data_IF_536701944653
#
_entry.id   IF_536701944653
#
_cell.length_a   1.000
_cell.length_b   1.000
_cell.length_c   1.000
_cell.angle_alpha   90.00
_cell.angle_beta   90.00
_cell.angle_gamma   90.00
#
_symmetry.space_group_name_H-M   'P 1'
#
loop_
_entity.id
_entity.type
_entity.pdbx_description
1 polymer ?
#
# COMPACT_ATOMS: atom_id res chain seq x y z
N UNK A 1 -42.95 18.78 -12.65
CA UNK A 1 -41.18 18.88 -12.55
C UNK A 1 -40.50 19.29 -11.12
N UNK A 2 -40.64 18.60 -10.60
CA UNK A 2 -39.97 18.47 -8.94
C UNK A 2 -38.87 18.46 -8.71
N UNK A 3 -37.86 19.25 -8.06
CA UNK A 3 -36.33 19.56 -8.68
C UNK A 3 -35.21 18.38 -7.98
N UNK A 4 -34.58 17.48 -9.01
CA UNK A 4 -34.26 16.53 -8.51
C UNK A 4 -33.38 16.76 -7.35
N UNK A 5 -33.11 16.18 -6.11
CA UNK A 5 -32.77 16.20 -5.02
C UNK A 5 -31.46 15.42 -4.86
N UNK A 6 -30.30 17.18 -5.14
CA UNK A 6 -29.26 16.78 -4.57
C UNK A 6 -28.50 16.08 -3.30
N UNK A 7 -28.61 15.04 -3.51
CA UNK A 7 -27.80 14.12 -1.94
C UNK A 7 -26.26 14.68 -2.07
N UNK A 8 -26.73 15.44 -0.73
CA UNK A 8 -25.93 16.29 -0.40
C UNK A 8 -24.64 15.67 0.52
N UNK A 9 -23.18 15.50 -0.41
CA UNK A 9 -22.34 14.90 0.30
C UNK A 9 -22.05 15.27 1.45
N UNK A 10 -22.34 15.54 2.55
CA UNK A 10 -21.95 15.75 3.88
C UNK A 10 -22.32 14.79 4.93
N UNK A 11 -22.86 13.96 4.59
CA UNK A 11 -22.85 12.53 4.99
C UNK A 11 -21.68 11.14 5.07
N UNK A 12 -20.46 11.90 4.75
CA UNK A 12 -19.28 10.86 4.51
C UNK A 12 -18.34 11.67 5.92
N UNK A 13 -19.16 11.39 6.78
CA UNK A 13 -18.87 10.85 8.06
C UNK A 13 -17.92 9.31 8.50
N UNK A 14 -16.85 9.25 8.16
CA UNK A 14 -16.36 7.93 8.60
C UNK A 14 -16.77 7.76 10.07
N UNK A 15 -17.56 6.57 10.21
CA UNK A 15 -18.81 6.51 11.28
C UNK A 15 -17.62 5.55 12.32
N UNK A 16 -18.45 6.16 13.51
CA UNK A 16 -17.72 5.02 14.46
C UNK A 16 -16.99 3.35 14.51
N UNK A 17 -15.72 3.40 14.80
CA UNK A 17 -15.36 2.02 14.71
C UNK A 17 -15.20 1.90 16.23
N UNK A 18 -16.28 0.33 16.77
CA UNK A 18 -15.94 -0.63 17.45
C UNK A 18 -14.31 -1.31 17.34
N UNK A 19 -13.20 -1.29 18.45
CA UNK A 19 -12.32 -1.74 18.26
C UNK A 19 -11.95 -3.46 18.05
N UNK A 20 -12.76 -3.95 17.01
CA UNK A 20 -12.13 -5.54 17.06
C UNK A 20 -11.44 -5.67 15.30
N UNK A 21 -10.53 -5.72 15.61
CA UNK A 21 -9.11 -6.39 14.71
C UNK A 21 -9.62 -7.52 13.64
N UNK A 22 -11.28 -7.68 13.45
CA UNK A 22 -11.40 -8.93 12.78
C UNK A 22 -12.39 -8.16 11.23
N UNK A 23 -11.98 -7.17 11.53
CA UNK A 23 -12.94 -6.57 10.41
C UNK A 23 -11.63 -6.05 9.30
N UNK A 24 -11.80 -6.49 7.97
CA UNK A 24 -10.56 -5.80 6.49
C UNK A 24 -10.23 -4.23 7.07
N UNK A 25 -9.12 -4.09 7.06
CA UNK A 25 -8.49 -3.15 7.17
C UNK A 25 -9.28 -2.02 6.50
N UNK A 26 -9.82 -0.59 6.86
CA UNK A 26 -10.18 0.54 5.97
C UNK A 26 -9.80 1.20 5.44
N UNK A 27 -8.36 1.44 5.73
CA UNK A 27 -7.03 2.13 4.85
C UNK A 27 -6.91 1.66 3.26
N UNK A 28 -6.75 0.03 3.39
CA UNK A 28 -6.58 -0.84 2.23
C UNK A 28 -7.70 -0.42 1.68
N UNK A 29 -9.04 -0.30 1.67
CA UNK A 29 -10.28 -0.46 0.99
C UNK A 29 -10.18 1.48 0.85
N UNK A 30 -9.98 2.52 0.95
CA UNK A 30 -9.14 3.27 0.56
C UNK A 30 -7.96 3.42 -0.51
N UNK A 31 -7.41 2.96 -0.26
CA UNK A 31 -5.85 3.36 -1.44
C UNK A 31 -7.27 2.26 -2.45
N UNK A 32 -7.31 1.10 -2.40
CA UNK A 32 -8.23 0.32 -3.39
C UNK A 32 -9.06 1.40 -4.26
N UNK A 33 -9.74 2.18 -3.41
CA UNK A 33 -10.78 3.34 -4.32
C UNK A 33 -9.80 4.42 -4.98
N UNK A 34 -8.91 4.61 -4.50
CA UNK A 34 -7.62 5.76 -5.46
C UNK A 34 -7.46 4.70 -6.61
N UNK A 35 -6.68 3.60 -6.25
CA UNK A 35 -6.51 2.80 -7.73
C UNK A 35 -7.20 2.84 -8.69
N UNK A 36 -8.93 2.41 -7.94
CA UNK A 36 -9.49 2.31 -8.90
C UNK A 36 -10.02 3.35 -9.74
N UNK A 37 -9.67 4.56 -9.11
CA UNK A 37 -10.17 5.97 -9.70
C UNK A 37 -9.23 6.37 -10.95
N UNK A 38 -7.88 6.00 -10.22
CA UNK A 38 -7.15 6.20 -11.31
C UNK A 38 -7.17 5.02 -12.58
N UNK A 39 -7.39 4.13 -12.49
CA UNK A 39 -7.68 3.37 -13.95
C UNK A 39 -8.60 3.89 -14.34
N UNK A 40 -9.57 4.64 -13.81
CA UNK A 40 -10.90 5.63 -15.01
C UNK A 40 -9.83 6.79 -15.71
N UNK A 41 -8.92 7.18 -15.30
CA UNK A 41 -8.47 8.20 -16.02
C UNK A 41 -7.99 7.93 -17.34
N UNK A 42 -8.04 8.94 -18.44
CA UNK A 42 -7.39 8.93 -19.52
C UNK A 42 -5.68 9.24 -19.76
N UNK A 43 -5.28 9.66 -18.34
CA UNK A 43 -3.88 9.74 -18.48
C UNK A 43 -3.10 9.17 -17.35
N UNK A 44 -4.01 8.04 -16.39
CA UNK A 44 -3.87 7.15 -15.62
C UNK A 44 -1.91 6.50 -15.77
N UNK A 45 -1.61 6.77 -14.77
CA UNK A 45 -0.25 6.07 -14.41
C UNK A 45 -0.10 4.60 -14.49
N UNK A 46 -1.33 4.01 -14.72
CA UNK A 46 -1.84 2.29 -14.45
C UNK A 46 -2.72 1.79 -14.33
N UNK A 47 -3.66 0.83 -14.86
CA UNK A 47 -4.45 0.01 -14.77
C UNK A 47 -4.55 -0.87 -13.20
N UNK A 48 -5.57 -0.84 -12.33
CA UNK A 48 -6.11 -1.83 -11.92
C UNK A 48 -7.45 -2.15 -11.55
N UNK A 49 -7.90 -2.66 -12.32
CA UNK A 49 -9.27 -3.60 -12.91
C UNK A 49 -9.90 -4.29 -11.63
N UNK A 50 -8.48 -5.08 -11.00
CA UNK A 50 -9.29 -5.60 -9.70
C UNK A 50 -9.36 -4.92 -8.41
N UNK A 51 -8.70 -3.80 -8.32
CA UNK A 51 -9.32 -2.31 -6.72
C UNK A 51 -10.85 -2.50 -6.82
N UNK A 52 -11.37 -2.25 -8.04
CA UNK A 52 -12.66 -2.42 -7.85
C UNK A 52 -13.88 -3.24 -7.54
N UNK A 53 -12.98 -4.75 -7.23
CA UNK A 53 -13.84 -5.85 -6.46
C UNK A 53 -13.58 -5.54 -5.14
N UNK A 54 -12.25 -5.22 -4.48
CA UNK A 54 -12.20 -4.59 -2.76
C UNK A 54 -12.96 -3.86 -2.75
N UNK A 55 -13.80 -3.20 -3.62
CA UNK A 55 -14.50 -1.88 -2.91
C UNK A 55 -16.07 -2.25 -2.64
N UNK A 56 -16.88 -2.09 -1.80
CA UNK A 56 -18.14 -2.03 -1.17
C UNK A 56 -19.25 -1.08 -2.20
N UNK A 57 -19.90 -1.70 -2.27
CA UNK A 57 -21.29 -1.16 -3.68
C UNK A 57 -21.19 0.31 -3.86
N UNK A 58 -21.44 1.00 -2.58
CA UNK A 58 -21.00 2.78 -2.80
C UNK A 58 -20.11 3.25 -3.43
N UNK A 59 -18.69 2.23 -3.21
CA UNK A 59 -17.60 2.86 -3.96
C UNK A 59 -17.58 2.33 -5.26
N UNK A 60 -18.19 1.23 -5.79
CA UNK A 60 -18.13 0.58 -7.12
C UNK A 60 -18.70 1.63 -7.60
N UNK A 61 -20.27 2.39 -7.47
CA UNK A 61 -21.45 3.07 -8.34
C UNK A 61 -20.37 4.62 -8.71
N UNK A 62 -19.59 5.22 -7.31
CA UNK A 62 -18.38 6.14 -7.90
C UNK A 62 -17.45 5.90 -8.72
N UNK A 63 -16.56 4.71 -8.71
CA UNK A 63 -15.58 4.21 -10.31
C UNK A 63 -16.44 4.12 -11.42
N UNK A 64 -17.88 4.13 -11.33
CA UNK A 64 -18.49 3.59 -12.69
C UNK A 64 -18.65 5.17 -13.05
N UNK A 65 -19.39 6.25 -12.00
CA UNK A 65 -19.59 7.86 -12.38
C UNK A 65 -18.71 8.30 -13.15
N UNK A 66 -16.84 7.83 -12.01
CA UNK A 66 -15.42 8.59 -12.62
C UNK A 66 -15.41 8.07 -13.82
N UNK A 67 -15.96 7.27 -14.66
CA UNK A 67 -15.60 6.66 -16.35
C UNK A 67 -16.19 8.24 -17.01
N UNK A 68 -16.79 8.84 -16.52
CA UNK A 68 -17.12 10.17 -17.35
C UNK A 68 -16.06 11.31 -16.86
N UNK A 69 -15.28 11.30 -17.86
CA UNK A 69 -14.15 12.20 -17.26
C UNK A 69 -14.25 13.68 -16.21
N UNK A 70 -15.38 14.50 -16.61
CA UNK A 70 -15.64 15.77 -15.87
C UNK A 70 -16.22 14.64 -14.48
N UNK A 71 -16.78 14.38 -14.25
CA UNK A 71 -17.53 13.16 -12.94
C UNK A 71 -16.37 12.80 -12.01
N UNK A 72 -14.86 12.26 -12.70
CA UNK A 72 -14.00 11.80 -12.68
C UNK A 72 -13.14 12.98 -12.00
N UNK A 73 -12.85 14.09 -12.25
CA UNK A 73 -11.97 14.67 -12.41
C UNK A 73 -12.70 15.69 -10.83
N UNK A 74 -14.01 16.00 -10.94
CA UNK A 74 -14.77 16.30 -10.04
C UNK A 74 -14.32 15.26 -8.44
N UNK A 75 -14.77 14.44 -8.81
CA UNK A 75 -14.47 13.22 -7.21
C UNK A 75 -12.85 13.73 -6.86
N UNK A 76 -11.83 13.42 -7.59
CA UNK A 76 -10.67 13.70 -7.52
C UNK A 76 -10.51 14.84 -6.72
N UNK A 77 -10.83 16.12 -6.85
CA UNK A 77 -10.63 17.43 -6.65
C UNK A 77 -11.37 17.47 -5.05
N UNK A 78 -12.95 16.91 -5.11
CA UNK A 78 -13.15 16.82 -3.64
C UNK A 78 -12.61 16.04 -2.39
N UNK A 79 -11.67 14.62 -3.29
CA UNK A 79 -11.12 14.29 -2.29
C UNK A 79 -10.08 15.21 -1.91
N UNK A 80 -9.15 15.60 -2.78
CA UNK A 80 -7.95 16.27 -2.30
C UNK A 80 -8.52 17.45 -1.58
N UNK A 81 -9.31 18.14 -2.04
CA UNK A 81 -9.85 19.25 -1.03
C UNK A 81 -10.22 18.16 0.41
N UNK A 82 -11.13 17.74 0.89
CA UNK A 82 -11.27 16.74 1.72
C UNK A 82 -10.01 16.79 2.98
N UNK A 83 -9.46 16.09 2.25
CA UNK A 83 -7.54 15.41 2.12
C UNK A 83 -6.56 16.54 1.76
N UNK A 84 -6.15 17.37 2.58
CA UNK A 84 -5.13 18.26 1.86
C UNK A 84 -3.74 17.89 2.07
N UNK A 85 -3.57 16.70 2.77
CA UNK A 85 -2.41 15.96 2.98
C UNK A 85 -1.63 14.83 1.80
N UNK A 86 -3.05 15.05 0.81
CA UNK A 86 -2.44 14.53 -0.62
C UNK A 86 -2.47 13.09 -0.60
N UNK A 87 -3.26 11.90 0.10
CA UNK A 87 -3.33 10.55 0.29
C UNK A 87 -3.86 9.97 -1.34
N UNK A 88 -4.53 10.52 -2.10
CA UNK A 88 -5.10 10.17 -3.03
C UNK A 88 -3.66 9.84 -4.15
N UNK A 89 -3.36 11.30 -4.04
CA UNK A 89 -1.76 10.92 -5.12
C UNK A 89 -0.84 10.38 -4.16
N UNK A 90 -0.38 10.32 -3.07
CA UNK A 90 0.60 9.51 -2.78
C UNK A 90 0.22 7.83 -3.02
N UNK A 91 -0.90 7.49 -2.61
CA UNK A 91 -1.08 6.25 -3.03
C UNK A 91 -0.92 6.11 -4.74
N UNK A 92 -1.32 6.82 -5.40
CA UNK A 92 -1.12 6.26 -6.71
C UNK A 92 0.39 6.34 -7.04
N UNK A 93 1.05 7.32 -6.60
CA UNK A 93 2.71 7.62 -6.94
C UNK A 93 3.18 6.36 -6.87
N UNK A 94 3.44 6.35 -5.25
CA UNK A 94 3.59 4.85 -5.13
C UNK A 94 3.64 3.74 -5.68
N UNK A 95 2.33 3.49 -5.71
CA UNK A 95 1.53 2.02 -6.52
C UNK A 95 2.60 1.90 -7.74
N UNK A 96 2.39 3.37 -8.50
CA UNK A 96 3.42 3.38 -10.09
C UNK A 96 4.91 2.93 -9.92
N UNK A 97 5.73 3.78 -8.85
CA UNK A 97 7.08 3.62 -8.77
C UNK A 97 7.56 1.58 -8.40
N UNK A 98 6.24 1.64 -7.46
CA UNK A 98 6.40 0.30 -6.82
C UNK A 98 6.52 -0.66 -8.15
N UNK A 99 5.33 -0.40 -9.19
CA UNK A 99 5.39 -0.91 -9.81
C UNK A 99 6.70 -1.14 -11.10
N UNK A 100 7.31 0.01 -11.34
CA UNK A 100 8.36 -0.18 -11.97
C UNK A 100 9.65 -0.47 -11.64
N UNK A 101 9.70 -0.34 -9.73
CA UNK A 101 10.85 -1.01 -9.29
C UNK A 101 10.77 -2.67 -9.70
N UNK A 102 9.45 -2.92 -9.63
CA UNK A 102 9.40 -4.24 -9.51
C UNK A 102 9.48 -4.74 -11.06
N UNK A 103 9.19 -4.40 -12.00
CA UNK A 103 9.55 -4.41 -13.42
C UNK A 103 11.12 -4.51 -13.71
N UNK A 104 11.58 -3.72 -13.32
CA UNK A 104 13.46 -3.39 -13.11
C UNK A 104 13.94 -4.37 -12.39
N UNK A 105 13.64 -4.98 -11.50
CA UNK A 105 14.11 -6.30 -10.53
C UNK A 105 14.13 -7.32 -11.54
N UNK A 106 13.12 -7.67 -12.22
CA UNK A 106 13.16 -8.67 -13.28
C UNK A 106 13.31 -10.51 -12.14
N UNK A 107 12.46 -9.89 -10.70
CA UNK A 107 12.57 -11.63 -9.88
C UNK A 107 12.09 -12.79 -10.92
N UNK A 108 12.57 -13.60 -9.79
CA UNK A 108 12.04 -15.12 -9.76
C UNK A 108 10.88 -15.39 -8.91
N UNK A 109 10.74 -14.81 -8.10
CA UNK A 109 9.62 -14.83 -7.24
C UNK A 109 9.27 -13.41 -6.65
N UNK A 110 7.65 -12.74 -6.07
CA UNK A 110 7.64 -11.94 -5.48
C UNK A 110 6.82 -12.49 -3.97
N UNK A 111 7.54 -11.52 -3.09
CA UNK A 111 6.43 -11.58 -1.65
C UNK A 111 6.18 -10.29 -1.16
N UNK A 112 4.85 -10.59 -1.04
CA UNK A 112 4.01 -9.12 -0.73
C UNK A 112 3.71 -9.20 0.88
N UNK A 113 4.27 -8.63 1.39
CA UNK A 113 3.84 -8.42 2.79
C UNK A 113 3.04 -7.17 3.53
N UNK A 114 1.95 -7.86 4.24
CA UNK A 114 1.07 -7.13 4.84
C UNK A 114 0.11 -6.81 3.06
N UNK A 115 -0.20 -8.21 2.55
CA UNK A 115 -0.65 -8.00 0.90
C UNK A 115 -2.05 -7.36 0.87
N UNK A 116 -2.72 -6.77 1.94
CA UNK A 116 -4.03 -6.28 1.68
C UNK A 116 -5.05 -6.54 0.73
N UNK A 117 -5.48 -5.52 0.00
CA UNK A 117 -6.06 -5.50 -0.94
C UNK A 117 -5.01 -4.97 -2.11
N UNK A 118 -3.80 -5.54 -2.16
CA UNK A 118 -2.64 -5.44 -3.19
C UNK A 118 -3.12 -6.79 -4.37
N UNK A 119 -3.04 -6.00 -5.78
CA UNK A 119 -3.30 -6.79 -7.01
C UNK A 119 -2.65 -6.94 -8.01
N UNK A 120 -1.37 -6.43 -7.16
CA UNK A 120 0.12 -6.88 -8.29
C UNK A 120 -0.14 -8.76 -8.77
N UNK A 121 -0.16 -9.15 -7.25
CA UNK A 121 -0.25 -11.05 -8.58
C UNK A 121 -1.32 -11.37 -9.31
N UNK A 122 -2.47 -10.34 -9.66
CA UNK A 122 -3.91 -10.95 -10.02
C UNK A 122 -3.59 -9.82 -11.10
N UNK A 123 -2.74 -8.79 -11.40
CA UNK A 123 -2.89 -7.71 -12.67
C UNK A 123 -1.78 -7.24 -13.38
N UNK A 124 -0.68 -7.68 -13.02
CA UNK A 124 0.73 -7.69 -13.27
C UNK A 124 0.47 -9.09 -13.99
N UNK A 125 0.89 -8.77 -15.76
CA UNK A 125 0.75 -10.15 -16.74
C UNK A 125 2.39 -10.77 -16.42
N UNK A 126 2.26 -11.74 -16.24
CA UNK A 126 3.30 -12.79 -16.11
C UNK A 126 4.62 -12.79 -15.18
N UNK A 127 3.64 -11.98 -14.02
CA UNK A 127 4.32 -11.79 -12.54
C UNK A 127 4.77 -13.39 -12.01
N UNK A 128 6.21 -13.43 -11.64
CA UNK A 128 6.64 -14.80 -11.10
C UNK A 128 5.76 -15.38 -10.39
N UNK A 129 5.82 -16.58 -9.45
CA UNK A 129 5.77 -17.23 -8.27
C UNK A 129 5.58 -16.20 -7.24
N UNK A 130 4.35 -15.63 -6.88
CA UNK A 130 3.86 -14.99 -5.45
C UNK A 130 3.40 -15.31 -4.31
N UNK A 131 4.29 -14.88 -2.91
CA UNK A 131 3.45 -15.58 -1.57
C UNK A 131 2.92 -14.11 -0.96
N UNK A 132 1.62 -14.32 -0.86
CA UNK A 132 0.80 -13.26 0.30
C UNK A 132 0.69 -13.49 1.24
N UNK A 133 1.92 -12.47 1.94
CA UNK A 133 1.73 -12.68 3.58
C UNK A 133 0.83 -11.81 4.08
N UNK A 134 -0.67 -11.97 5.30
CA UNK A 134 -1.33 -11.02 5.70
C UNK A 134 -2.15 -11.44 7.27
N UNK A 135 -2.67 -11.07 8.02
CA UNK A 135 -3.09 -11.13 8.87
C UNK A 135 -4.50 -11.97 8.65
N UNK A 136 -4.53 -13.25 9.08
CA UNK A 136 -5.51 -14.14 8.39
C UNK A 136 -6.92 -13.91 8.23
N UNK A 137 -7.89 -12.72 9.16
CA UNK A 137 -8.46 -12.16 8.69
C UNK A 137 -8.77 -11.47 7.76
N UNK A 138 -7.63 -10.34 6.96
CA UNK A 138 -7.39 -9.57 5.64
C UNK A 138 -7.26 -10.43 4.87
N UNK A 139 -5.94 -11.08 4.64
CA UNK A 139 -6.55 -12.79 3.66
C UNK A 139 -7.65 -12.84 3.01
N UNK A 140 -8.30 -13.59 4.42
CA UNK A 140 -10.01 -14.29 4.33
C UNK A 140 -10.71 -13.23 2.80
N UNK A 141 -10.64 -12.16 3.78
CA UNK A 141 -11.63 -10.88 3.06
C UNK A 141 -11.18 -10.86 2.03
N UNK A 142 -9.98 -10.93 1.28
CA UNK A 142 -9.31 -10.86 -0.12
C UNK A 142 -9.85 -12.17 -0.84
N UNK A 143 -9.33 -12.86 -0.36
CA UNK A 143 -9.77 -14.59 -1.30
C UNK A 143 -11.21 -14.41 -1.45
N UNK A 144 -11.99 -14.19 -0.70
CA UNK A 144 -13.66 -13.84 -1.15
C UNK A 144 -14.01 -13.09 -2.35
N UNK A 145 -12.91 -11.94 -2.34
CA UNK A 145 -13.39 -11.26 -3.99
C UNK A 145 -12.79 -11.54 -4.80
N UNK A 146 -11.26 -12.53 -5.10
CA UNK A 146 -10.35 -12.63 -6.06
C UNK A 146 -11.04 -14.48 -6.57
N UNK A 147 -10.60 -14.61 -7.36
CA UNK A 147 -9.96 -15.92 -7.53
C UNK A 147 -8.68 -16.48 -7.47
N UNK A 148 -8.78 -17.53 -6.53
CA UNK A 148 -7.71 -18.39 -6.72
C UNK A 148 -7.05 -18.47 -7.79
N UNK A 149 -5.28 -18.33 -7.67
CA UNK A 149 -4.69 -18.64 -8.72
C UNK A 149 -3.52 -19.19 -9.05
N UNK A 150 -2.88 -20.30 -9.48
CA UNK A 150 -1.73 -21.21 -8.90
C UNK A 150 -0.53 -20.91 -8.68
N UNK A 151 -0.40 -19.25 -9.37
CA UNK A 151 1.03 -18.74 -8.73
C UNK A 151 0.58 -18.04 -7.64
N UNK A 152 -0.11 -17.93 -7.08
CA UNK A 152 -0.25 -17.28 -5.67
C UNK A 152 -0.56 -18.27 -4.31
N UNK A 153 0.42 -18.01 -3.42
CA UNK A 153 0.69 -18.96 -2.27
C UNK A 153 -0.03 -17.64 -1.39
N UNK A 154 -0.84 -18.49 -0.29
CA UNK A 154 -1.25 -17.66 0.64
C UNK A 154 -0.75 -17.54 1.98
N UNK A 155 0.23 -16.95 2.54
CA UNK A 155 0.59 -17.34 4.34
C UNK A 155 0.55 -16.21 5.14
N UNK A 156 -0.92 -16.84 5.88
CA UNK A 156 -1.37 -16.27 7.02
C UNK A 156 -0.43 -15.87 8.09
N UNK A 157 -0.19 -14.81 7.95
CA UNK A 157 0.93 -13.93 9.46
C UNK A 157 0.42 -12.86 10.12
N UNK A 158 0.82 -13.29 11.47
CA UNK A 158 0.31 -11.39 12.25
C UNK A 158 1.87 -10.95 12.45
N UNK A 159 2.39 -10.15 11.51
CA UNK A 159 3.84 -9.71 11.62
C UNK A 159 4.16 -9.09 13.34
N UNK A 160 3.36 -8.94 14.22
CA UNK A 160 3.69 -8.62 15.15
C UNK A 160 3.70 -9.34 16.23
N UNK A 161 3.19 -10.70 16.11
CA UNK A 161 3.15 -11.92 16.97
C UNK A 161 4.02 -12.92 16.48
N UNK A 162 4.33 -12.92 15.16
CA UNK A 162 5.15 -14.17 14.60
C UNK A 162 6.21 -13.41 13.59
N UNK A 163 6.80 -14.91 13.96
CA UNK A 163 9.08 -14.67 13.11
C UNK A 163 8.28 -15.04 11.28
N UNK A 164 8.43 -14.29 10.58
CA UNK A 164 8.55 -14.68 8.83
C UNK A 164 9.20 -15.80 8.26
N UNK A 165 10.33 -15.57 9.14
CA UNK A 165 11.20 -16.54 8.60
C UNK A 165 10.99 -18.32 9.58
N UNK A 166 9.92 -18.26 10.19
CA UNK A 166 9.11 -19.50 10.54
C UNK A 166 8.04 -19.56 9.89
N UNK A 167 7.46 -18.58 9.40
CA UNK A 167 6.21 -18.70 8.94
C UNK A 167 5.99 -19.04 7.31
N UNK A 168 7.84 -18.96 6.39
CA UNK A 168 7.98 -19.22 5.49
C UNK A 168 9.07 -19.78 5.32
N UNK A 169 9.31 -20.99 6.28
CA UNK A 169 10.25 -22.47 6.20
C UNK A 169 10.69 -22.81 5.30
N UNK A 170 9.35 -23.15 4.40
CA UNK A 170 9.12 -23.44 3.07
C UNK A 170 9.67 -22.52 1.35
N UNK A 171 9.68 -21.43 1.90
CA UNK A 171 10.00 -20.30 1.07
C UNK A 171 11.19 -20.49 0.49
N UNK A 172 11.49 -20.71 -1.04
CA UNK A 172 12.28 -20.94 -1.78
C UNK A 172 13.41 -19.69 -1.80
N UNK A 173 14.44 -20.18 -1.30
CA UNK A 173 15.58 -19.08 -1.32
C UNK A 173 16.03 -18.61 -2.61
N UNK A 174 15.40 -18.05 -3.20
CA UNK A 174 15.65 -17.06 -5.32
C UNK A 174 15.52 -15.71 -4.57
N UNK A 175 15.97 -15.23 -5.97
CA UNK A 175 16.22 -14.03 -5.84
C UNK A 175 14.67 -13.46 -6.13
N UNK A 176 14.48 -12.41 -4.84
CA UNK A 176 12.82 -12.10 -4.96
C UNK A 176 12.70 -10.59 -4.48
N UNK A 177 11.85 -10.79 -5.31
CA UNK A 177 11.49 -8.84 -5.12
C UNK A 177 10.09 -8.92 -3.86
N UNK A 178 10.82 -8.25 -2.74
CA UNK A 178 9.80 -7.94 -1.96
C UNK A 178 9.35 -6.52 -1.48
N UNK A 179 8.16 -6.25 -1.88
CA UNK A 179 7.25 -5.42 -1.65
C UNK A 179 6.06 -5.50 0.08
N UNK A 180 6.92 -4.04 0.90
CA UNK A 180 6.09 -3.70 2.23
C UNK A 180 5.53 -2.71 2.00
N UNK A 181 4.01 -2.78 1.49
CA UNK A 181 3.76 -1.38 1.31
C UNK A 181 2.76 -1.07 1.95
N UNK A 182 2.35 0.24 2.96
CA UNK A 182 1.64 0.43 3.67
C UNK A 182 1.77 -0.09 4.84
N UNK A 183 2.64 -1.22 5.67
CA UNK A 183 2.42 -1.95 6.94
C UNK A 183 3.50 -1.39 8.15
N UNK A 184 4.34 -1.10 7.71
CA UNK A 184 6.11 -0.77 8.42
C UNK A 184 4.84 0.11 9.59
N UNK A 185 4.28 1.28 9.36
CA UNK A 185 4.58 2.28 10.31
C UNK A 185 2.81 2.04 11.12
N UNK A 186 2.44 0.62 11.51
CA UNK A 186 1.32 -0.11 12.38
C UNK A 186 2.11 -1.17 13.12
N UNK A 187 3.21 -0.86 12.63
CA UNK A 187 4.21 -2.40 13.27
C UNK A 187 4.72 -1.62 14.45
N UNK A 188 5.31 -3.06 15.32
CA UNK A 188 6.42 -2.38 16.61
C UNK A 188 7.44 -1.76 15.77
N UNK A 189 8.41 -1.31 16.51
CA UNK A 189 10.11 -1.26 15.84
C UNK A 189 11.08 -2.15 15.92
N UNK A 190 10.48 -3.31 16.72
CA UNK A 190 10.97 -4.62 16.89
C UNK A 190 10.47 -5.45 15.82
N UNK A 191 9.23 -5.20 15.82
CA UNK A 191 8.48 -6.14 14.54
C UNK A 191 9.26 -6.06 13.09
N UNK A 192 9.25 -4.34 13.04
CA UNK A 192 10.27 -4.05 11.68
C UNK A 192 11.59 -4.58 11.84
N UNK A 193 12.40 -4.74 13.06
CA UNK A 193 13.55 -5.28 12.63
C UNK A 193 13.89 -6.80 12.45
N UNK A 194 13.00 -6.96 13.30
CA UNK A 194 12.65 -8.32 12.79
C UNK A 194 12.51 -9.43 11.62
N UNK A 195 11.20 -8.41 11.11
CA UNK A 195 11.12 -8.63 9.80
C UNK A 195 12.51 -8.27 8.67
N UNK A 196 13.07 -7.39 8.90
CA UNK A 196 14.14 -6.64 7.99
C UNK A 196 14.81 -8.02 8.27
N UNK A 197 15.13 -8.79 9.08
CA UNK A 197 16.76 -9.73 9.35
C UNK A 197 16.26 -10.98 8.40
N UNK A 198 14.66 -11.02 8.92
CA UNK A 198 14.19 -12.28 8.65
C UNK A 198 14.49 -12.82 6.94
N UNK A 199 13.93 -11.41 5.95
CA UNK A 199 14.56 -11.11 5.12
C UNK A 199 15.32 -11.58 4.63
N UNK A 200 16.70 -11.36 4.86
CA UNK A 200 17.68 -11.43 4.51
C UNK A 200 18.23 -12.83 4.75
N UNK A 201 17.53 -13.64 5.71
CA UNK A 201 17.70 -14.63 5.67
C UNK A 201 17.08 -16.05 4.67
N UNK A 202 15.75 -15.25 4.45
CA UNK A 202 15.11 -16.38 3.87
C UNK A 202 15.40 -16.19 2.05
N UNK A 203 15.65 -14.92 1.59
CA UNK A 203 15.80 -14.12 0.44
C UNK A 203 16.92 -14.76 -0.12
N UNK A 204 17.32 -14.77 -1.79
CA UNK A 204 19.04 -14.78 -2.21
C UNK A 204 19.57 -13.69 -1.99
N UNK A 205 21.10 -13.13 -1.73
CA UNK A 205 21.66 -12.20 -2.24
C UNK A 205 21.38 -11.70 -3.67
N UNK A 206 21.20 -10.32 -3.67
CA UNK A 206 20.76 -9.53 -4.70
C UNK A 206 19.31 -9.06 -5.10
N UNK A 207 18.45 -9.83 -4.10
CA UNK A 207 16.87 -9.65 -3.43
C UNK A 207 16.72 -8.25 -3.52
N UNK A 208 15.88 -7.93 -4.29
CA UNK A 208 15.02 -6.31 -3.68
C UNK A 208 14.09 -6.37 -2.36
N UNK A 209 14.09 -5.25 -1.95
CA UNK A 209 12.94 -5.02 -0.95
C UNK A 209 12.72 -3.43 -0.87
N UNK A 210 11.64 -3.68 -1.03
CA UNK A 210 10.65 -2.12 -1.64
C UNK A 210 9.67 -1.83 -0.29
N UNK A 211 10.00 -1.06 0.07
CA UNK A 211 9.25 -0.49 1.65
C UNK A 211 8.38 0.40 1.58
N UNK A 212 7.81 0.81 2.23
CA UNK A 212 6.81 2.50 2.54
C UNK A 212 7.11 2.60 4.27
N UNK A 213 7.48 3.61 4.72
CA UNK A 213 7.53 4.01 5.38
C UNK A 213 6.85 5.86 6.21
N UNK A 214 6.87 6.15 7.15
CA UNK A 214 6.32 7.58 7.38
C UNK A 214 7.41 8.07 7.82
N UNK A 215 8.31 9.62 7.97
CA UNK A 215 9.17 10.22 8.47
C UNK A 215 8.89 10.17 9.90
N UNK A 216 9.70 10.31 10.96
CA UNK A 216 9.19 10.29 12.37
C UNK A 216 9.05 11.06 12.61
N UNK A 217 9.94 12.51 11.93
CA UNK A 217 8.55 13.44 12.27
C UNK A 217 7.34 13.93 12.23
N UNK A 218 6.53 13.08 11.57
CA UNK A 218 5.50 13.09 11.17
C UNK A 218 4.50 12.28 12.16
N UNK A 219 5.08 11.15 12.78
CA UNK A 219 4.45 10.83 14.16
C UNK A 219 4.29 11.25 15.24
N UNK A 220 4.62 13.11 15.55
CA UNK A 220 4.39 13.72 16.44
C UNK A 220 4.00 14.76 16.11
N UNK A 221 3.00 15.11 14.71
CA UNK A 221 2.50 16.11 14.02
C UNK A 221 1.12 15.83 13.76
N UNK A 222 0.42 17.29 14.48
CA UNK A 222 -1.03 16.93 14.22
C UNK A 222 -1.59 17.40 13.21
N UNK A 223 -1.24 16.65 12.03
CA UNK A 223 -1.73 16.78 10.91
C UNK A 223 -3.26 16.28 10.60
N UNK A 224 -4.22 16.63 9.72
CA UNK A 224 -5.55 15.94 9.61
C UNK A 224 -5.15 14.47 9.02
N UNK A 225 -3.91 14.09 8.51
CA UNK A 225 -3.90 12.56 7.97
C UNK A 225 -3.72 12.14 9.37
N UNK A 226 -2.92 12.25 10.06
CA UNK A 226 -2.13 11.11 11.47
C UNK A 226 -3.62 11.26 12.23
N UNK A 227 -4.23 12.48 12.64
CA UNK A 227 -5.65 12.37 12.79
C UNK A 227 -6.73 11.36 12.55
N UNK A 228 -6.74 11.34 10.96
CA UNK A 228 -7.61 10.41 10.02
C UNK A 228 -7.46 8.83 10.38
N UNK A 229 -6.04 8.87 10.49
CA UNK A 229 -5.56 6.96 10.76
C UNK A 229 -5.81 6.69 12.17
N UNK A 230 -5.38 8.12 13.29
CA UNK A 230 -6.13 7.62 14.62
C UNK A 230 -7.46 7.23 14.99
N UNK A 231 -7.93 8.08 14.20
CA UNK A 231 -9.62 8.00 14.18
C UNK A 231 -10.02 6.72 13.69
N UNK A 232 -9.36 6.07 12.78
CA UNK A 232 -10.14 4.92 11.86
C UNK A 232 -9.63 3.57 12.93
N UNK A 233 -8.71 3.43 13.80
CA UNK A 233 -8.42 3.08 14.67
C UNK A 233 -7.07 2.24 14.47
N UNK A 234 -6.30 2.66 13.42
CA UNK A 234 -5.12 2.41 12.84
C UNK A 234 -3.83 3.01 13.14
N UNK A 235 -3.50 3.63 14.84
CA UNK A 235 -2.63 4.56 15.07
C UNK A 235 -0.97 4.24 14.25
N UNK A 236 -0.38 5.37 14.00
CA UNK A 236 1.02 4.87 13.01
C UNK A 236 2.16 4.67 14.69
N UNK A 237 2.16 3.88 14.26
CA UNK A 237 3.28 3.33 15.55
C UNK A 237 5.05 3.62 15.41
N UNK A 238 5.47 3.40 14.01
CA UNK A 238 6.75 3.40 13.27
C UNK A 238 6.88 4.49 12.26
N UNK A 239 8.29 4.81 12.42
CA UNK A 239 8.53 5.87 11.54
C UNK A 239 10.04 6.18 11.50
N UNK A 240 10.56 6.31 10.15
CA UNK A 240 12.15 6.43 10.13
C UNK A 240 12.54 7.66 9.88
N UNK A 241 13.76 7.99 10.36
CA UNK A 241 14.25 9.92 9.64
C UNK A 241 14.98 9.05 8.32
N UNK A 242 14.68 10.04 7.38
CA UNK A 242 15.35 9.33 6.09
C UNK A 242 16.95 9.47 5.80
N UNK A 243 17.54 10.21 6.61
CA UNK A 243 19.16 10.15 6.88
C UNK A 243 19.45 9.30 7.56
N UNK A 244 18.70 8.17 8.27
CA UNK A 244 19.05 7.29 9.50
C UNK A 244 18.55 6.20 8.49
N UNK A 245 18.06 6.06 7.81
CA UNK A 245 17.80 4.59 6.26
C UNK A 245 18.70 4.24 6.36
N UNK A 246 19.95 4.72 5.19
CA UNK A 246 21.37 3.81 4.80
C UNK A 246 22.01 3.49 5.91
N UNK A 247 22.08 3.52 7.31
CA UNK A 247 22.63 3.06 8.31
C UNK A 247 21.96 1.99 8.93
N UNK A 248 20.33 2.45 9.05
CA UNK A 248 19.55 1.40 9.67
C UNK A 248 19.38 0.15 8.64
N UNK A 249 19.19 -0.06 7.37
CA UNK A 249 19.02 -0.80 6.61
C UNK A 249 20.50 -1.73 6.32
N UNK A 250 21.81 -0.69 6.49
CA UNK A 250 23.44 -1.52 6.36
C UNK A 250 23.00 -2.70 7.59
N UNK A 251 23.01 -2.11 8.65
CA UNK A 251 23.19 -3.55 9.81
C UNK A 251 22.21 -4.53 9.98
N UNK A 252 21.39 -4.24 9.10
CA UNK A 252 20.44 -5.47 8.87
C UNK A 252 20.61 -6.82 7.37
N UNK A 253 21.98 -6.05 6.84
CA UNK A 253 22.24 -6.82 5.33
C UNK A 253 21.65 -6.30 4.33
N UNK A 254 20.96 -4.97 4.37
CA UNK A 254 20.65 -4.45 3.13
C UNK A 254 21.39 -2.89 2.77
N UNK A 255 21.50 -2.94 1.36
CA UNK A 255 22.22 -1.85 0.35
C UNK A 255 21.20 -0.83 0.69
N UNK A 256 20.59 0.06 0.85
CA UNK A 256 19.91 1.35 0.28
C UNK A 256 20.32 1.48 -1.32
N UNK A 257 19.25 1.75 -1.97
CA UNK A 257 19.38 1.60 -3.69
C UNK A 257 18.97 3.46 -3.67
N UNK A 258 17.65 3.30 -2.98
CA UNK A 258 16.82 4.74 -3.38
C UNK A 258 15.81 4.77 -2.00
N UNK A 259 15.66 6.46 -2.04
CA UNK A 259 14.45 6.32 -1.19
C UNK A 259 13.81 8.06 -1.93
N UNK A 260 12.73 7.93 -1.67
CA UNK A 260 11.82 9.16 -2.69
C UNK A 260 10.50 9.30 -1.99
N UNK A 261 9.99 10.09 -1.60
CA UNK A 261 9.00 10.97 -1.17
C UNK A 261 7.92 10.53 -1.85
N UNK A 262 6.03 10.70 -1.51
CA UNK A 262 5.41 10.46 -2.31
C UNK A 262 5.07 11.54 -3.60
N UNK A 263 5.55 12.48 -2.47
CA UNK A 263 5.78 14.11 -3.82
C UNK A 263 6.97 14.13 -4.43
N UNK A 264 8.02 13.38 -4.46
CA UNK A 264 9.09 13.14 -5.49
C UNK A 264 8.69 12.03 -6.32
N UNK A 265 7.75 11.01 -6.15
CA UNK A 265 7.44 10.31 -6.72
C UNK A 265 6.50 10.97 -7.99
N UNK A 266 5.24 11.21 -7.34
CA UNK A 266 4.63 12.33 -8.04
C UNK A 266 5.03 12.92 -9.30
N UNK A 267 6.13 13.91 -8.66
CA UNK A 267 6.90 14.93 -9.38
C UNK A 267 7.29 14.20 -10.94
N UNK A 268 8.48 13.10 -9.98
CA UNK A 268 8.84 11.78 -11.12
C UNK A 268 8.30 11.36 -12.58
N UNK A 269 6.37 11.57 -12.00
CA UNK A 269 5.64 10.95 -12.90
C UNK A 269 4.10 11.79 -14.23
N UNK A 270 5.44 13.59 -13.46
CA UNK A 270 4.60 14.73 -13.97
C UNK A 270 3.40 14.94 -13.46
N UNK A 271 3.21 14.59 -12.34
CA UNK A 271 1.76 14.92 -11.43
C UNK A 271 2.00 16.12 -10.51
N UNK A 272 1.37 16.84 -10.19
CA UNK A 272 1.10 18.28 -10.04
C UNK A 272 0.25 18.36 -8.75
N UNK A 273 -0.60 16.74 -8.70
CA UNK A 273 -1.44 16.82 -7.64
C UNK A 273 -1.24 17.06 -6.06
N UNK A 274 -1.87 16.99 -5.27
CA UNK A 274 -0.92 17.06 -3.84
C UNK A 274 -0.83 15.90 -3.28
N UNK A 275 0.74 15.32 -2.72
CA UNK A 275 0.72 14.33 -2.61
C UNK A 275 2.15 14.40 -1.08
N UNK A 276 1.73 13.36 -0.17
CA UNK A 276 3.10 13.56 1.13
C UNK A 276 4.19 13.91 1.26
N UNK A 277 5.19 14.29 1.68
CA UNK A 277 6.55 14.53 1.44
C UNK A 277 7.25 13.66 2.74
N UNK A 278 6.57 13.56 3.91
CA UNK A 278 6.56 12.78 4.64
C UNK A 278 6.40 11.22 4.77
N UNK A 279 5.63 10.60 3.51
CA UNK A 279 5.43 9.00 3.34
C UNK A 279 5.62 8.80 2.12
N UNK A 280 6.92 7.85 2.27
CA UNK A 280 8.45 7.93 1.59
C UNK A 280 8.40 6.19 1.07
N UNK A 281 8.91 6.13 0.31
CA UNK A 281 9.08 4.86 -0.80
C UNK A 281 10.56 4.57 -0.63
N UNK A 282 11.55 3.42 0.47
CA UNK A 282 12.64 2.78 -0.18
C UNK A 282 12.39 1.64 -0.91
N UNK A 283 14.01 1.36 -1.31
CA UNK A 283 14.26 0.74 -2.03
C UNK A 283 15.51 0.19 -1.43
N UNK A 284 15.74 -1.30 -1.42
CA UNK A 284 17.10 -2.06 -0.88
C UNK A 284 17.31 -3.29 -1.26
N UNK A 285 18.70 -3.70 -1.81
CA UNK A 285 19.27 -4.72 -2.15
C UNK A 285 19.96 -5.40 -0.92
N UNK A 286 19.56 -7.02 -0.75
CA UNK A 286 20.19 -7.91 0.28
C UNK A 286 21.56 -8.35 -0.16
N UNK A 287 22.56 -8.08 0.57
CA UNK A 287 24.10 -8.99 0.49
C UNK A 287 23.76 -9.95 0.11
#
# INVERSE_FOLDING_TARGET
MGPASFVTLEKWTFIHYSGDMRTASRTAEHVALFRALETRRGDRLFADDYATRFLPARYRWLVRAATFAPVGKGIARIIDHRYPGGPRMSAIARTRLIDDLLAEAEPEQVLLLGAGYDSRAHRIPGIPTTYEVDHPATQQAKRHRVKDQAHIHYVPVDLNEESLAHALADFPRKRTVVVWEGVTNYLTEQAVDATLRDLTTITAPGSTVIFTYVDRAALNDDTPWHKGVAKVGEPWTFGLHPAEVPGYLAERGLDLRGDLSAKEAAVRYHRDEPAADFYRIAWAVVR
#
